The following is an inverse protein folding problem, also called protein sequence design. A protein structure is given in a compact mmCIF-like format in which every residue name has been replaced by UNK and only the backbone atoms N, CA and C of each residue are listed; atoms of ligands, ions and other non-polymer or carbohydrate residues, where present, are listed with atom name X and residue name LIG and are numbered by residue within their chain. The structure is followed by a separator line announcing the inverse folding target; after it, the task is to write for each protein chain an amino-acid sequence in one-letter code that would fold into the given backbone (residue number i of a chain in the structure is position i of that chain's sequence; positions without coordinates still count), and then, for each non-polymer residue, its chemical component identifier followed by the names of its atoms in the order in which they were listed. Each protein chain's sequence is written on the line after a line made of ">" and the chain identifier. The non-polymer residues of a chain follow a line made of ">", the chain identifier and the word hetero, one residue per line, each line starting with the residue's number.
data_IF_170982406084
#
_entry.id   IF_170982406084
#
_cell.length_a   1.000
_cell.length_b   1.000
_cell.length_c   1.000
_cell.angle_alpha   90.00
_cell.angle_beta   90.00
_cell.angle_gamma   90.00
#
_symmetry.space_group_name_H-M   'P 1'
#
loop_
_entity.id
_entity.type
_entity.pdbx_description
1 polymer ?
#
# COMPACT_ATOMS: atom_id res chain seq x y z
N UNK A 1 -38.07 5.96 -27.60
CA UNK A 1 -36.83 6.60 -28.43
C UNK A 1 -36.66 6.06 -29.89
N UNK A 2 -36.48 6.44 -31.21
CA UNK A 2 -36.74 5.88 -31.95
C UNK A 2 -35.22 6.40 -32.97
N UNK A 3 -34.71 4.97 -33.27
CA UNK A 3 -33.22 5.54 -33.45
C UNK A 3 -33.60 5.84 -35.23
N UNK A 4 -32.66 6.68 -35.73
CA UNK A 4 -33.10 7.36 -37.65
C UNK A 4 -31.67 7.08 -38.24
N UNK A 5 -30.62 7.21 -37.16
CA UNK A 5 -29.66 6.74 -37.84
C UNK A 5 -28.16 6.27 -36.79
N UNK A 6 -27.34 5.74 -36.63
CA UNK A 6 -26.71 5.49 -35.62
C UNK A 6 -26.11 5.93 -34.89
N UNK A 7 -26.33 7.53 -34.98
CA UNK A 7 -25.83 8.44 -34.01
C UNK A 7 -27.25 9.22 -33.56
N UNK A 8 -27.97 9.39 -34.41
CA UNK A 8 -29.30 10.29 -34.55
C UNK A 8 -30.54 9.39 -33.94
N UNK A 9 -31.65 10.21 -33.21
CA UNK A 9 -31.89 9.63 -31.92
C UNK A 9 -33.24 10.60 -32.16
N UNK A 10 -34.79 9.71 -32.46
CA UNK A 10 -35.96 10.81 -31.77
C UNK A 10 -36.37 10.71 -30.68
N UNK A 11 -36.59 12.01 -29.66
CA UNK A 11 -37.19 11.96 -28.16
C UNK A 11 -38.48 12.43 -28.33
N UNK A 12 -39.30 11.51 -27.65
CA UNK A 12 -40.46 12.50 -27.56
C UNK A 12 -40.22 12.24 -25.74
N UNK A 13 -40.87 13.56 -25.29
CA UNK A 13 -40.96 13.64 -23.92
C UNK A 13 -41.96 14.57 -23.47
N UNK A 14 -42.66 13.66 -22.46
CA UNK A 14 -44.30 14.41 -21.94
C UNK A 14 -43.80 15.67 -20.83
N UNK A 15 -44.06 16.50 -20.85
CA UNK A 15 -43.97 17.64 -20.02
C UNK A 15 -45.29 18.22 -19.04
N UNK A 16 -44.83 17.75 -17.72
CA UNK A 16 -45.79 18.84 -16.96
C UNK A 16 -45.63 19.52 -16.11
N UNK A 17 -46.10 21.03 -16.37
CA UNK A 17 -45.61 21.98 -15.53
C UNK A 17 -46.86 22.68 -14.71
N UNK A 18 -47.12 22.63 -13.60
CA UNK A 18 -47.88 23.76 -12.35
C UNK A 18 -47.75 25.21 -12.75
N UNK A 19 -48.82 25.88 -13.46
CA UNK A 19 -48.45 27.80 -13.59
C UNK A 19 -50.06 28.24 -12.43
N UNK A 20 -49.57 28.67 -11.79
CA UNK A 20 -50.89 29.65 -11.09
C UNK A 20 -51.78 28.68 -10.45
N UNK A 21 -51.73 27.36 -10.44
CA UNK A 21 -52.85 26.43 -10.48
C UNK A 21 -53.43 25.91 -11.04
N UNK A 22 -52.99 25.90 -12.45
CA UNK A 22 -53.13 25.19 -14.02
C UNK A 22 -52.54 24.15 -14.05
N UNK A 23 -52.58 23.09 -14.28
CA UNK A 23 -51.93 21.94 -14.89
C UNK A 23 -51.71 21.75 -16.34
N UNK A 24 -50.51 22.22 -16.90
CA UNK A 24 -50.29 22.79 -18.23
C UNK A 24 -49.69 20.55 -18.67
N UNK A 25 -49.79 20.36 -19.74
CA UNK A 25 -49.34 19.35 -20.45
C UNK A 25 -48.76 19.41 -21.53
N UNK A 26 -47.75 19.49 -21.88
CA UNK A 26 -47.05 19.31 -23.25
C UNK A 26 -46.38 18.39 -23.59
N UNK A 27 -46.63 17.60 -25.04
CA UNK A 27 -45.01 16.90 -25.52
C UNK A 27 -44.19 17.59 -26.41
N UNK A 28 -42.91 17.00 -26.23
CA UNK A 28 -41.73 17.37 -27.01
C UNK A 28 -41.52 16.56 -28.15
N UNK A 29 -41.03 16.94 -29.16
CA UNK A 29 -40.67 16.40 -30.01
C UNK A 29 -38.98 17.31 -30.55
N UNK A 30 -38.21 16.26 -30.32
CA UNK A 30 -36.77 16.58 -30.48
C UNK A 30 -35.69 15.74 -30.91
N UNK A 31 -34.95 15.81 -31.74
CA UNK A 31 -33.74 15.04 -32.68
C UNK A 31 -32.74 14.78 -31.37
N UNK A 32 -32.19 14.53 -30.75
CA UNK A 32 -30.75 14.53 -30.30
C UNK A 32 -29.51 13.58 -31.08
N UNK A 33 -28.52 14.02 -31.18
CA UNK A 33 -27.66 13.50 -31.75
C UNK A 33 -26.60 12.94 -30.80
N UNK A 34 -25.68 11.61 -30.76
CA UNK A 34 -25.00 11.14 -29.86
C UNK A 34 -23.50 11.32 -30.71
N UNK A 35 -22.73 12.57 -29.72
CA UNK A 35 -21.28 12.30 -30.78
C UNK A 35 -20.59 11.29 -29.73
N UNK A 36 -20.13 10.19 -30.10
CA UNK A 36 -19.02 9.03 -29.33
C UNK A 36 -17.23 9.74 -29.05
N UNK A 37 -17.17 10.72 -27.97
CA UNK A 37 -15.47 10.90 -28.42
C UNK A 37 -15.17 9.83 -27.25
N UNK A 38 -13.56 9.82 -27.39
CA UNK A 38 -12.83 9.45 -26.42
C UNK A 38 -12.15 10.29 -25.57
N UNK A 39 -13.29 10.37 -24.21
CA UNK A 39 -12.22 11.27 -23.10
C UNK A 39 -11.16 11.29 -22.80
N UNK A 40 -10.57 12.80 -22.36
CA UNK A 40 -8.84 13.18 -21.96
C UNK A 40 -8.39 11.96 -20.94
N UNK A 41 -9.61 11.56 -20.13
CA UNK A 41 -8.77 10.37 -19.29
C UNK A 41 -8.60 8.99 -19.81
N UNK A 42 -9.60 8.85 -20.85
CA UNK A 42 -8.61 6.99 -21.67
C UNK A 42 -8.05 7.52 -22.54
N UNK A 43 -7.96 8.49 -23.32
CA UNK A 43 -6.58 9.04 -24.35
C UNK A 43 -5.54 9.22 -23.84
N UNK A 44 -5.59 9.71 -22.34
CA UNK A 44 -3.87 9.65 -21.89
C UNK A 44 -3.68 8.36 -21.35
N UNK A 45 -4.41 7.17 -21.06
CA UNK A 45 -4.71 5.97 -20.42
C UNK A 45 -3.83 5.33 -21.76
N UNK A 46 -4.54 5.43 -22.51
CA UNK A 46 -4.30 4.12 -24.17
C UNK A 46 -2.99 4.82 -24.67
N UNK A 47 -2.55 6.20 -24.10
CA UNK A 47 -1.43 6.69 -24.86
C UNK A 47 -0.16 6.82 -23.93
N UNK A 48 -0.79 6.05 -22.92
CA UNK A 48 0.81 5.64 -21.61
C UNK A 48 0.98 7.13 -21.00
N UNK A 49 0.03 7.94 -20.94
CA UNK A 49 0.57 9.36 -20.52
C UNK A 49 0.72 8.92 -18.62
N UNK A 50 2.09 9.68 -17.84
CA UNK A 50 2.44 9.55 -16.81
C UNK A 50 2.97 10.71 -16.08
N UNK A 51 2.73 11.33 -15.04
CA UNK A 51 3.93 12.74 -14.57
C UNK A 51 4.38 12.32 -13.61
N UNK A 52 4.49 11.14 -12.58
CA UNK A 52 5.13 10.39 -11.83
C UNK A 52 5.40 8.80 -12.12
N UNK A 53 6.64 8.27 -11.41
CA UNK A 53 7.08 7.00 -11.29
C UNK A 53 7.55 6.81 -9.81
N UNK A 54 6.14 5.91 -8.83
CA UNK A 54 6.64 5.35 -7.64
C UNK A 54 7.60 4.28 -7.86
N UNK A 55 8.52 4.55 -6.99
CA UNK A 55 9.43 3.22 -7.02
C UNK A 55 9.79 2.41 -5.60
N UNK A 56 9.13 1.36 -5.47
CA UNK A 56 9.21 0.93 -3.94
C UNK A 56 10.27 -0.39 -3.95
N UNK A 57 11.13 -0.09 -2.79
CA UNK A 57 12.05 -0.68 -2.91
C UNK A 57 12.69 -1.54 -1.54
N UNK A 58 12.67 -2.63 -1.20
CA UNK A 58 12.67 -3.83 0.08
C UNK A 58 13.58 -4.63 -0.38
N UNK A 59 14.27 -5.27 0.82
CA UNK A 59 14.81 -6.68 0.85
C UNK A 59 13.89 -7.86 0.76
N UNK A 60 12.86 -7.55 1.57
CA UNK A 60 11.84 -8.76 2.05
C UNK A 60 10.73 -8.78 1.25
N UNK A 61 10.43 -9.96 0.58
CA UNK A 61 9.17 -9.71 -0.32
C UNK A 61 8.30 -9.43 0.61
N UNK A 62 7.97 -10.47 1.27
CA UNK A 62 6.58 -10.27 2.07
C UNK A 62 6.13 -8.42 2.62
N UNK A 63 7.36 -8.05 2.48
CA UNK A 63 6.63 -6.38 2.56
C UNK A 63 6.83 -5.67 1.57
N UNK A 64 7.34 -6.20 0.59
CA UNK A 64 6.90 -5.40 -1.03
C UNK A 64 5.79 -5.98 -1.25
N UNK A 65 5.05 -7.15 -1.17
CA UNK A 65 3.63 -7.94 -1.58
C UNK A 65 2.26 -6.93 -1.12
N UNK A 66 3.05 -6.51 0.51
CA UNK A 66 1.81 -5.58 1.46
C UNK A 66 1.68 -4.49 0.77
N UNK A 67 2.79 -3.76 0.67
CA UNK A 67 3.45 -2.33 0.15
C UNK A 67 2.72 -2.06 -1.20
N UNK A 68 2.74 -3.35 -2.36
CA UNK A 68 2.53 -3.08 -3.51
C UNK A 68 1.04 -3.08 -3.64
N UNK A 69 0.18 -4.67 -3.13
CA UNK A 69 -1.04 -4.48 -2.77
C UNK A 69 -1.66 -3.35 -2.28
N UNK A 70 -1.24 -2.72 -1.22
CA UNK A 70 -1.80 -1.35 -0.62
C UNK A 70 -1.80 -0.17 -2.14
N UNK A 71 -1.10 -0.05 -2.48
CA UNK A 71 -1.06 0.62 -3.69
C UNK A 71 -1.80 0.73 -4.89
N UNK A 72 -2.16 -0.90 -5.31
CA UNK A 72 -3.12 -1.35 -5.77
C UNK A 72 -4.39 -1.05 -5.40
N UNK A 73 -4.89 -1.47 -4.10
CA UNK A 73 -6.10 -0.61 -3.78
C UNK A 73 -6.45 0.89 -3.76
N UNK A 74 -5.26 1.35 -3.72
CA UNK A 74 -5.48 3.26 -3.46
C UNK A 74 -5.85 3.49 -4.73
N UNK A 75 -5.21 2.75 -5.77
CA UNK A 75 -5.62 3.33 -7.38
C UNK A 75 -7.41 2.74 -7.53
N UNK A 76 -7.14 1.75 -7.39
CA UNK A 76 -8.84 1.11 -7.49
C UNK A 76 -10.04 2.16 -6.87
N UNK A 77 -9.43 1.97 -5.74
CA UNK A 77 -10.66 3.20 -5.31
C UNK A 77 -10.60 4.96 -5.41
N UNK A 78 -9.45 4.82 -6.13
CA UNK A 78 -9.57 6.27 -6.76
C UNK A 78 -10.64 6.54 -7.95
N UNK A 79 -10.46 8.09 -8.30
CA UNK A 79 -11.55 8.34 -9.24
C UNK A 79 -10.87 7.96 -10.24
N UNK A 80 -11.63 8.28 -11.80
CA UNK A 80 -10.41 7.40 -12.62
C UNK A 80 -9.84 8.08 -13.56
N UNK A 81 -9.62 9.59 -13.12
CA UNK A 81 -8.37 10.47 -13.37
C UNK A 81 -7.29 9.73 -13.13
N UNK A 82 -6.76 9.13 -11.99
CA UNK A 82 -5.57 8.42 -10.89
C UNK A 82 -5.60 7.48 -11.54
N UNK A 83 -4.76 6.90 -12.54
CA UNK A 83 -4.26 5.70 -13.26
C UNK A 83 -3.03 5.45 -12.80
N UNK A 84 -2.68 3.97 -13.40
CA UNK A 84 -1.18 3.13 -13.52
C UNK A 84 -1.18 2.86 -15.09
N UNK A 85 -0.38 3.40 -15.47
CA UNK A 85 -0.08 3.17 -16.78
C UNK A 85 0.61 1.67 -17.27
N UNK A 86 1.60 1.87 -16.34
CA UNK A 86 2.44 0.42 -16.44
C UNK A 86 2.88 0.37 -15.05
N UNK A 87 3.03 -0.19 -14.85
CA UNK A 87 3.83 -1.14 -13.58
C UNK A 87 4.24 -2.68 -13.40
N UNK A 88 5.23 -3.05 -12.58
CA UNK A 88 5.95 -3.91 -12.47
C UNK A 88 7.08 -4.41 -11.82
N UNK A 89 7.43 -5.45 -11.74
CA UNK A 89 8.53 -5.76 -10.43
C UNK A 89 9.98 -5.34 -11.18
N UNK A 90 10.57 -5.24 -10.32
CA UNK A 90 12.03 -4.26 -11.12
C UNK A 90 12.71 -5.78 -10.00
N UNK A 91 14.30 -5.39 -10.28
CA UNK A 91 15.50 -5.70 -9.28
C UNK A 91 15.60 -5.17 -7.75
N UNK A 92 14.77 -6.05 -6.78
CA UNK A 92 14.75 -5.39 -5.76
C UNK A 92 13.68 -4.37 -5.35
N UNK A 93 12.27 -4.70 -6.14
CA UNK A 93 10.98 -3.76 -5.72
C UNK A 93 10.33 -3.52 -6.86
N UNK A 94 9.33 -2.51 -7.04
CA UNK A 94 8.34 -2.54 -7.91
C UNK A 94 8.02 -1.55 -8.23
N UNK A 95 8.04 -0.89 -9.37
CA UNK A 95 7.84 0.41 -9.94
C UNK A 95 6.03 0.27 -10.73
N UNK A 96 5.77 2.09 -10.08
CA UNK A 96 4.52 2.25 -10.82
C UNK A 96 4.29 3.76 -11.56
N UNK A 97 4.03 3.64 -12.92
CA UNK A 97 3.39 5.21 -13.42
C UNK A 97 2.48 5.79 -13.26
N UNK A 98 2.35 6.37 -13.09
CA UNK A 98 1.02 7.15 -12.43
C UNK A 98 0.58 8.26 -12.66
N UNK A 99 -0.32 8.38 -13.23
CA UNK A 99 -0.95 9.37 -14.10
C UNK A 99 -1.11 11.28 -13.64
N UNK A 100 -0.85 10.71 -11.84
CA UNK A 100 -0.48 12.36 -11.34
C UNK A 100 0.63 12.31 -9.89
N UNK A 101 1.37 13.36 -10.45
CA UNK A 101 2.61 13.56 -9.36
C UNK A 101 2.05 13.63 -8.15
N UNK A 102 0.83 14.71 -7.92
CA UNK A 102 0.21 15.07 -6.18
C UNK A 102 0.19 13.61 -5.53
N UNK A 103 -0.64 12.74 -6.66
CA UNK A 103 -1.29 11.62 -5.90
C UNK A 103 0.09 10.91 -5.63
N UNK A 104 0.93 10.48 -6.33
CA UNK A 104 2.01 9.76 -6.04
C UNK A 104 2.89 10.28 -4.84
N UNK A 105 2.92 11.21 -4.93
CA UNK A 105 3.60 11.62 -3.67
C UNK A 105 2.99 11.75 -2.44
N UNK A 106 1.62 11.54 -2.52
CA UNK A 106 0.82 11.41 -1.26
C UNK A 106 0.80 10.23 -0.96
N UNK A 107 1.03 9.03 -1.77
CA UNK A 107 1.34 7.63 -1.82
C UNK A 107 2.33 6.96 -0.77
N UNK A 108 3.51 7.93 -1.48
CA UNK A 108 5.11 7.55 -0.93
C UNK A 108 4.87 8.18 0.27
N UNK A 109 4.37 8.92 1.02
CA UNK A 109 4.17 9.68 2.27
C UNK A 109 3.58 8.54 3.20
N UNK A 110 2.77 8.22 2.50
CA UNK A 110 1.58 7.27 3.10
C UNK A 110 2.48 5.88 3.51
N UNK A 111 2.96 5.32 2.33
CA UNK A 111 3.86 4.18 2.68
C UNK A 111 5.14 4.41 3.42
N UNK A 112 5.42 5.39 3.55
CA UNK A 112 6.63 5.41 4.51
C UNK A 112 6.06 5.89 6.36
N UNK A 113 5.05 6.61 6.22
CA UNK A 113 3.94 6.35 7.37
C UNK A 113 3.99 4.91 8.03
N UNK A 114 3.17 4.28 7.24
CA UNK A 114 2.37 2.85 7.64
C UNK A 114 3.52 1.65 7.48
N UNK A 115 4.39 1.69 6.49
CA UNK A 115 5.52 0.85 6.80
C UNK A 115 7.07 1.46 7.19
N UNK A 116 7.38 2.46 7.83
CA UNK A 116 8.48 2.86 8.00
C UNK A 116 9.31 3.74 6.91
N UNK A 117 10.39 3.57 6.70
CA UNK A 117 11.53 4.12 5.80
C UNK A 117 11.43 5.59 5.25
N UNK A 118 12.12 5.66 4.32
CA UNK A 118 12.37 7.02 3.69
C UNK A 118 12.48 7.15 2.27
N UNK A 119 11.59 8.40 1.52
CA UNK A 119 11.30 8.58 0.49
C UNK A 119 12.09 9.69 0.05
N UNK A 120 12.60 9.65 -1.28
CA UNK A 120 13.83 10.37 -1.97
C UNK A 120 12.68 10.39 -3.07
N UNK A 121 12.41 11.85 -3.21
CA UNK A 121 12.04 12.67 -4.74
C UNK A 121 13.03 12.98 -5.77
N UNK A 122 12.78 12.91 -6.89
CA UNK A 122 14.00 13.56 -7.78
C UNK A 122 12.68 13.71 -9.09
N UNK A 123 13.84 14.92 -10.15
CA UNK A 123 12.57 15.73 -10.95
C UNK A 123 13.54 15.17 -12.28
N UNK A 124 12.89 14.89 -13.39
CA UNK A 124 13.67 14.99 -14.65
C UNK A 124 12.70 16.23 -15.75
N UNK A 125 13.40 16.81 -16.35
CA UNK A 125 12.72 17.68 -17.04
C UNK A 125 12.80 16.55 -18.69
N UNK A 126 11.45 16.46 -19.24
CA UNK A 126 10.97 15.48 -20.41
C UNK A 126 10.60 16.37 -21.33
N UNK A 127 10.49 17.61 -21.11
CA UNK A 127 10.08 18.86 -22.37
C UNK A 127 9.73 19.91 -22.16
N UNK A 128 9.01 20.95 -22.52
CA UNK A 128 8.34 21.88 -22.58
C UNK A 128 7.18 22.43 -23.20
N UNK A 129 5.89 22.37 -22.34
CA UNK A 129 4.72 23.04 -22.87
C UNK A 129 4.45 24.35 -22.79
N UNK A 130 3.83 25.09 -23.26
CA UNK A 130 3.68 26.88 -23.20
C UNK A 130 4.28 27.72 -22.17
N UNK A 131 5.79 27.36 -22.55
CA UNK A 131 6.77 28.27 -22.12
C UNK A 131 6.54 27.87 -20.54
N UNK A 132 6.54 26.65 -20.19
CA UNK A 132 6.51 25.93 -19.05
C UNK A 132 7.62 24.56 -18.99
N UNK A 133 8.15 24.55 -17.92
CA UNK A 133 9.37 23.39 -18.26
C UNK A 133 8.16 21.89 -17.77
N UNK A 134 8.22 21.07 -18.28
CA UNK A 134 7.41 19.68 -17.71
C UNK A 134 8.44 18.65 -17.19
N UNK A 135 7.88 18.37 -15.88
CA UNK A 135 9.02 17.94 -15.27
C UNK A 135 8.12 16.22 -14.84
N UNK A 136 8.81 15.00 -14.81
CA UNK A 136 8.53 13.87 -14.24
C UNK A 136 9.21 13.82 -13.10
N UNK A 137 8.45 13.38 -12.69
CA UNK A 137 8.75 13.21 -10.79
C UNK A 137 8.85 12.01 -10.42
N UNK A 138 10.03 11.31 -9.65
CA UNK A 138 10.19 9.99 -9.23
C UNK A 138 10.21 10.06 -7.87
N UNK A 139 9.76 9.29 -6.73
CA UNK A 139 9.42 8.98 -5.97
C UNK A 139 9.91 7.39 -5.66
N UNK A 140 11.61 7.84 -4.67
CA UNK A 140 11.57 6.39 -4.49
C UNK A 140 11.44 6.31 -2.83
N UNK A 141 10.50 5.48 -2.73
CA UNK A 141 9.89 4.97 -1.05
C UNK A 141 11.09 3.28 -0.98
N UNK A 142 11.97 3.81 0.02
CA UNK A 142 12.95 1.96 0.31
C UNK A 142 12.25 2.10 2.37
N UNK A 143 11.71 0.99 1.94
CA UNK A 143 10.79 0.51 3.17
C UNK A 143 12.03 -0.43 3.78
N UNK A 144 11.91 -0.84 5.06
CA UNK A 144 12.87 -1.44 6.31
C UNK A 144 12.03 -3.24 5.64
N UNK A 145 13.41 -4.65 5.96
CA UNK A 145 13.32 -5.19 5.58
C UNK A 145 12.42 -6.19 6.48
N UNK A 146 11.51 -5.19 7.38
CA UNK A 146 10.34 -5.99 8.77
C UNK A 146 9.45 -4.85 8.92
N UNK A 147 8.44 -5.96 9.39
CA UNK A 147 7.13 -5.13 9.41
C UNK A 147 6.95 -5.39 11.29
N UNK A 148 6.44 -4.38 11.95
CA UNK A 148 5.50 -4.88 13.10
C UNK A 148 4.88 -6.04 13.27
N UNK A 149 5.21 -6.68 14.57
CA UNK A 149 5.44 -8.21 14.91
C UNK A 149 6.48 -8.37 14.50
N UNK A 150 7.15 -8.70 13.80
CA UNK A 150 8.68 -9.25 13.61
C UNK A 150 9.02 -9.45 14.44
N UNK A 151 10.02 -10.27 14.78
CA UNK A 151 11.04 -11.00 15.34
C UNK A 151 12.67 -10.06 15.35
N UNK A 152 13.64 -9.49 15.60
CA UNK A 152 14.79 -9.03 15.45
C UNK A 152 16.07 -9.82 15.94
N UNK A 153 16.87 -10.27 16.04
CA UNK A 153 18.03 -10.89 15.78
C UNK A 153 18.98 -9.91 16.40
N UNK A 154 19.42 -9.00 16.97
CA UNK A 154 20.32 -7.91 17.51
C UNK A 154 21.38 -8.34 18.96
N UNK A 155 22.54 -8.36 18.36
CA UNK A 155 23.27 -8.83 19.01
C UNK A 155 23.28 -10.06 20.28
N UNK A 156 22.54 -11.09 20.01
CA UNK A 156 22.38 -11.87 20.72
C UNK A 156 21.18 -12.05 21.26
N UNK A 157 20.31 -11.04 21.16
CA UNK A 157 19.12 -11.02 21.62
C UNK A 157 18.02 -10.66 20.69
N UNK A 158 16.71 -10.96 21.15
CA UNK A 158 15.73 -11.02 20.34
C UNK A 158 14.78 -9.61 20.82
N UNK A 159 14.37 -9.01 19.84
CA UNK A 159 13.29 -8.09 19.72
C UNK A 159 11.98 -8.26 18.88
N UNK A 160 11.27 -7.73 19.61
CA UNK A 160 10.08 -7.76 18.89
C UNK A 160 9.64 -6.59 18.08
N UNK A 161 9.13 -6.24 17.35
CA UNK A 161 9.05 -4.94 16.59
C UNK A 161 7.77 -4.43 16.78
N UNK A 162 7.49 -3.47 17.83
CA UNK A 162 6.45 -2.83 18.34
C UNK A 162 5.65 -1.55 17.37
N UNK A 163 6.45 -1.19 17.02
CA UNK A 163 6.47 0.27 16.33
C UNK A 163 7.17 0.68 15.17
N UNK A 164 6.75 1.10 14.20
CA UNK A 164 7.84 1.43 13.06
C UNK A 164 7.33 3.15 13.45
N UNK A 165 8.45 4.15 13.16
CA UNK A 165 8.07 5.32 12.49
C UNK A 165 9.04 5.89 12.21
N UNK A 166 9.04 6.31 10.48
CA UNK A 166 10.21 6.77 9.46
C UNK A 166 11.36 5.85 9.66
N UNK A 167 12.77 5.92 10.25
CA UNK A 167 13.86 5.61 10.26
C UNK A 167 13.97 4.95 11.62
N UNK A 168 12.93 4.82 12.61
CA UNK A 168 12.79 4.65 13.99
C UNK A 168 11.98 3.45 14.01
N UNK A 169 13.04 2.30 14.65
CA UNK A 169 11.75 1.31 15.22
C UNK A 169 11.42 0.94 16.89
N UNK A 170 10.49 1.25 17.18
CA UNK A 170 10.47 0.42 19.02
C UNK A 170 10.44 -0.90 18.63
N UNK A 171 11.47 -1.39 19.61
CA UNK A 171 11.81 -2.68 19.85
C UNK A 171 11.67 -3.00 21.28
N UNK A 172 10.73 -4.07 21.25
CA UNK A 172 10.67 -4.74 22.65
C UNK A 172 11.81 -5.94 23.24
N UNK A 173 12.60 -6.10 23.69
CA UNK A 173 13.44 -6.98 24.49
C UNK A 173 12.75 -8.34 24.61
N UNK A 174 12.65 -9.26 24.34
CA UNK A 174 12.14 -10.79 24.76
C UNK A 174 12.37 -11.01 25.67
N UNK A 175 13.37 -11.02 26.15
CA UNK A 175 13.77 -11.48 27.69
C UNK A 175 13.12 -10.34 29.03
N UNK A 176 13.21 -9.57 28.58
CA UNK A 176 12.06 -8.60 29.72
C UNK A 176 11.18 -7.88 29.14
N UNK A 177 9.45 -8.09 29.93
CA UNK A 177 8.74 -7.14 29.04
C UNK A 177 8.36 -5.92 29.67
N UNK A 178 9.41 -5.47 30.64
CA UNK A 178 9.75 -3.73 31.06
C UNK A 178 10.39 -2.94 30.31
N UNK A 179 11.20 -3.75 29.35
CA UNK A 179 12.36 -3.05 28.74
C UNK A 179 12.13 -2.60 26.94
N UNK A 180 11.56 -1.26 27.12
CA UNK A 180 11.48 -0.65 25.82
C UNK A 180 12.47 -0.19 25.29
N UNK A 181 13.20 -0.86 24.47
CA UNK A 181 14.52 0.17 23.79
C UNK A 181 14.27 0.44 22.14
N UNK A 182 14.57 1.92 22.43
CA UNK A 182 14.41 2.52 21.18
C UNK A 182 15.54 2.55 20.37
N UNK A 183 16.07 1.62 18.83
CA UNK A 183 16.62 1.76 18.21
C UNK A 183 16.38 2.27 16.91
N UNK A 184 17.66 3.38 16.86
CA UNK A 184 17.20 3.87 15.04
C UNK A 184 17.78 2.61 14.13
N UNK A 185 16.55 2.47 13.49
CA UNK A 185 16.90 1.79 12.46
C UNK A 185 17.64 2.38 11.32
N UNK A 186 18.53 2.46 10.63
CA UNK A 186 18.89 2.31 9.29
C UNK A 186 18.39 1.57 8.90
N UNK A 187 17.16 1.72 7.60
CA UNK A 187 16.28 0.67 7.32
C UNK A 187 17.53 0.33 5.55
N UNK A 188 18.60 0.23 5.89
CA UNK A 188 19.31 -0.57 4.83
C UNK A 188 20.47 -1.42 5.51
N UNK A 189 20.69 -1.49 6.53
CA UNK A 189 21.08 -2.16 7.04
C UNK A 189 19.82 -3.59 7.37
N UNK A 190 19.92 -4.76 7.03
CA UNK A 190 18.96 -5.75 7.14
C UNK A 190 19.54 -6.41 8.53
N UNK A 191 18.85 -6.37 9.46
CA UNK A 191 19.04 -7.27 10.88
C UNK A 191 18.50 -8.73 10.26
N UNK A 192 19.30 -9.58 11.16
CA UNK A 192 18.51 -11.15 11.12
C UNK A 192 16.92 -10.84 11.53
N UNK A 193 16.22 -11.36 11.00
CA UNK A 193 14.57 -11.53 11.24
C UNK A 193 14.60 -12.69 11.51
N UNK A 194 13.87 -13.26 11.95
CA UNK A 194 13.54 -14.29 13.06
C UNK A 194 12.51 -14.95 12.27
N UNK A 195 13.02 -15.94 11.14
CA UNK A 195 11.43 -15.89 10.30
C UNK A 195 10.46 -16.97 11.32
N UNK A 196 9.15 -16.93 11.34
CA UNK A 196 8.18 -17.34 12.23
C UNK A 196 8.27 -18.14 13.18
N UNK A 197 7.98 -17.53 14.55
CA UNK A 197 8.31 -17.77 15.97
C UNK A 197 7.22 -18.97 15.91
N UNK A 198 7.60 -20.12 16.16
CA UNK A 198 6.74 -21.15 16.04
C UNK A 198 5.47 -21.10 17.59
N UNK A 199 4.90 -21.55 17.20
CA UNK A 199 3.56 -21.53 18.53
C UNK A 199 3.92 -23.05 18.80
N UNK A 200 4.13 -23.38 20.27
CA UNK A 200 4.57 -24.37 20.52
C UNK A 200 3.64 -24.98 21.91
N UNK A 201 3.49 -26.27 22.04
CA UNK A 201 2.78 -26.44 23.64
C UNK A 201 3.89 -27.22 24.54
N UNK A 202 3.84 -26.46 25.41
CA UNK A 202 4.43 -27.10 26.73
C UNK A 202 3.91 -28.08 27.30
N UNK A 203 5.13 -29.54 27.72
CA UNK A 203 4.18 -30.83 27.83
C UNK A 203 4.83 -30.88 29.28
N UNK A 204 6.21 -30.02 29.53
CA UNK A 204 6.85 -29.93 31.12
C UNK A 204 7.74 -29.30 31.32
N UNK A 205 7.30 -28.44 32.69
CA UNK A 205 8.67 -27.87 32.96
C UNK A 205 8.92 -27.96 34.43
N UNK A 206 10.10 -28.11 34.40
CA UNK A 206 11.35 -28.02 35.82
C UNK A 206 12.42 -27.21 35.75
N UNK A 207 12.58 -26.58 36.60
CA UNK A 207 13.03 -25.35 37.12
C UNK A 207 13.12 -24.07 36.11
N UNK A 208 14.33 -24.05 35.28
CA UNK A 208 14.25 -23.56 33.94
C UNK A 208 14.31 -24.16 32.68
N UNK A 209 14.16 -25.38 32.80
CA UNK A 209 14.15 -26.35 31.58
C UNK A 209 12.25 -26.62 30.71
N UNK A 210 12.08 -26.35 29.87
CA UNK A 210 10.98 -26.59 29.39
C UNK A 210 11.23 -28.03 28.38
N UNK A 211 10.26 -28.96 28.46
CA UNK A 211 10.43 -29.63 27.13
C UNK A 211 9.05 -29.15 26.34
N UNK A 212 9.27 -28.61 25.30
CA UNK A 212 8.41 -27.94 24.31
C UNK A 212 7.75 -29.11 23.35
N UNK A 213 6.59 -29.52 22.73
CA UNK A 213 5.81 -30.01 21.20
C UNK A 213 5.38 -28.67 20.16
N UNK A 214 6.50 -29.46 19.25
CA UNK A 214 6.05 -28.89 18.21
C UNK A 214 4.35 -29.27 17.46
N UNK A 215 3.50 -28.36 17.22
CA UNK A 215 2.12 -29.22 17.30
C UNK A 215 2.00 -29.31 15.30
N UNK A 216 3.20 -28.87 14.94
CA UNK A 216 3.00 -29.31 13.36
C UNK A 216 4.30 -30.46 13.05
N UNK A 217 5.16 -30.33 13.36
CA UNK A 217 6.01 -31.41 13.20
C UNK A 217 5.81 -33.10 14.37
N UNK A 218 5.16 -32.45 15.04
CA UNK A 218 5.01 -33.41 16.30
C UNK A 218 6.62 -33.74 17.27
N UNK A 219 7.62 -33.03 16.82
CA UNK A 219 9.13 -33.47 17.76
C UNK A 219 8.84 -32.54 18.76
N UNK A 220 9.64 -33.01 19.91
CA UNK A 220 9.93 -32.32 21.44
C UNK A 220 11.36 -31.66 21.29
N UNK A 221 11.15 -30.67 21.59
CA UNK A 221 12.60 -30.20 22.01
C UNK A 221 13.16 -29.53 23.63
N UNK A 222 14.27 -29.85 23.91
CA UNK A 222 14.20 -29.02 25.32
C UNK A 222 14.82 -27.52 24.90
N UNK A 223 13.89 -26.42 25.86
CA UNK A 223 14.42 -24.80 25.73
C UNK A 223 14.72 -24.73 27.47
N UNK A 224 15.30 -23.78 27.32
CA UNK A 224 15.76 -22.85 28.48
C UNK A 224 15.01 -21.98 28.80
N UNK A 225 14.08 -21.84 29.90
CA UNK A 225 12.85 -20.66 30.46
C UNK A 225 13.57 -19.44 30.15
N UNK A 226 13.70 -18.51 29.24
CA UNK A 226 13.73 -16.77 29.50
C UNK A 226 14.04 -16.57 31.28
N UNK A 227 14.73 -16.07 31.59
CA UNK A 227 14.87 -14.81 32.65
C UNK A 227 13.85 -14.14 33.33
N UNK A 228 13.29 -14.58 34.65
CA UNK A 228 12.01 -14.19 34.51
C UNK A 228 10.60 -14.56 33.71
N UNK A 229 10.62 -15.98 33.65
CA UNK A 229 9.22 -16.56 33.20
C UNK A 229 8.64 -16.82 35.16
N UNK A 230 7.61 -16.37 35.12
CA UNK A 230 6.34 -16.68 35.67
C UNK A 230 5.49 -17.93 35.04
N UNK A 231 5.60 -19.18 35.74
CA UNK A 231 4.66 -20.03 35.30
C UNK A 231 3.27 -19.73 35.79
N UNK A 232 2.23 -19.87 34.51
CA UNK A 232 0.81 -19.50 34.45
C UNK A 232 0.41 -18.35 34.08
N UNK A 233 1.83 -17.37 32.99
CA UNK A 233 0.74 -16.60 32.18
C UNK A 233 1.15 -16.62 30.53
N UNK A 234 0.33 -17.66 30.25
CA UNK A 234 0.17 -17.89 28.42
C UNK A 234 -0.83 -16.75 28.51
N UNK A 235 -0.23 -15.82 27.77
CA UNK A 235 -0.94 -15.14 26.67
C UNK A 235 -0.92 -14.62 25.41
#
# INVERSE_FOLDING_TARGET
>A
MQKLDPSKFRINAKTEANYGGIDLESDLEGVIEIKYQVCQTCSRHAGGYYEAILQIRTKQKSVLDVAVEKVFKDIDLAPAEFFSTENGPVKGGFDFQLSSSERARSLARELMIQFGGHVNETNTLVGRKDGRDLLRHTFGVRLPSFLVGDYLLIQDKVYKVTRLDRRKAKLRLMKSPYTKKMIEVDTLRTPNILDNPLDVQIISSRNNDFLLLDPYTHKTVEAVSPPNWESGKIG
#
